data_IF_138628291224
#
_entry.id   IF_138628291224
#
_cell.length_a   1.000
_cell.length_b   1.000
_cell.length_c   1.000
_cell.angle_alpha   90.00
_cell.angle_beta   90.00
_cell.angle_gamma   90.00
#
_symmetry.space_group_name_H-M   'P 1'
#
loop_
_entity.id
_entity.type
_entity.pdbx_description
1 polymer ?
#
# COMPACT_ATOMS: atom_id res chain seq x y z
N UNK A 1 20.73 6.51 0.74
CA UNK A 1 19.48 5.85 1.01
C UNK A 1 18.33 6.84 1.48
N UNK A 2 17.30 7.00 0.68
CA UNK A 2 15.64 7.71 1.02
C UNK A 2 15.11 6.84 1.86
N UNK A 3 14.91 7.73 2.96
CA UNK A 3 14.04 6.44 4.33
C UNK A 3 12.73 7.61 4.30
N UNK A 4 11.97 7.19 5.00
CA UNK A 4 10.40 7.49 5.49
C UNK A 4 10.45 6.91 7.53
N UNK A 5 9.33 7.47 7.96
CA UNK A 5 9.36 7.27 9.04
C UNK A 5 7.28 6.71 8.69
N UNK A 6 6.88 5.69 9.70
CA UNK A 6 5.68 5.70 9.92
C UNK A 6 5.10 6.60 11.16
N UNK A 7 4.15 7.71 10.62
CA UNK A 7 3.08 8.51 11.31
C UNK A 7 2.39 7.53 12.39
N UNK A 8 2.29 7.17 13.53
CA UNK A 8 1.21 6.24 14.26
C UNK A 8 0.13 6.77 13.96
N UNK A 9 -0.40 8.13 14.19
CA UNK A 9 -1.67 8.73 14.50
C UNK A 9 -2.10 8.35 13.05
N UNK A 10 -1.79 8.06 11.82
CA UNK A 10 -2.38 8.18 10.78
C UNK A 10 -2.16 7.03 9.60
N UNK A 11 -0.97 6.13 10.40
CA UNK A 11 -0.35 5.14 10.07
C UNK A 11 0.52 5.23 7.99
N UNK A 12 0.86 6.62 7.85
CA UNK A 12 1.41 6.95 7.01
C UNK A 12 2.73 7.23 6.94
N UNK A 13 3.44 6.76 5.50
CA UNK A 13 4.97 6.93 5.68
C UNK A 13 4.84 8.83 5.48
N UNK A 14 6.04 9.16 6.05
CA UNK A 14 6.25 10.61 5.62
C UNK A 14 7.71 10.43 5.48
N UNK A 15 8.21 11.19 4.49
CA UNK A 15 9.79 11.18 4.27
C UNK A 15 10.39 12.17 5.33
N UNK A 16 11.88 11.53 4.99
CA UNK A 16 12.47 12.36 6.62
C UNK A 16 13.21 13.69 5.89
N UNK A 17 13.60 13.46 4.51
CA UNK A 17 14.09 14.30 4.02
C UNK A 17 13.14 14.69 2.50
N UNK A 18 12.59 15.60 2.37
CA UNK A 18 11.97 15.75 1.23
C UNK A 18 12.51 16.13 -0.17
N UNK A 19 13.72 16.73 -0.32
CA UNK A 19 14.29 17.21 -1.20
C UNK A 19 15.14 15.84 -1.96
N UNK A 20 15.53 15.45 -1.22
CA UNK A 20 16.80 14.55 -1.45
C UNK A 20 15.34 13.23 -2.11
N UNK A 21 14.25 12.88 -1.53
CA UNK A 21 13.02 12.14 -2.08
C UNK A 21 13.11 12.59 -3.50
N UNK A 22 12.86 13.52 -4.00
CA UNK A 22 12.18 14.24 -4.74
C UNK A 22 13.84 13.95 -6.02
N UNK A 23 14.68 14.20 -5.42
CA UNK A 23 15.95 13.33 -6.50
C UNK A 23 16.33 12.52 -6.80
N UNK A 24 15.50 11.50 -5.70
CA UNK A 24 15.53 9.77 -5.72
C UNK A 24 14.48 9.29 -6.83
N UNK A 25 13.73 10.28 -6.98
CA UNK A 25 11.79 9.77 -7.74
C UNK A 25 12.44 10.44 -9.32
N UNK A 26 13.31 11.58 -9.41
CA UNK A 26 14.27 11.70 -10.86
C UNK A 26 15.33 10.76 -11.12
N UNK A 27 16.25 10.09 -10.19
CA UNK A 27 17.17 8.86 -10.69
C UNK A 27 16.04 7.61 -10.90
N UNK A 28 15.02 7.33 -10.38
CA UNK A 28 14.31 6.10 -10.63
C UNK A 28 13.54 6.89 -12.26
N UNK A 29 13.29 7.89 -12.52
CA UNK A 29 12.57 8.10 -13.73
C UNK A 29 13.68 7.98 -14.56
N UNK A 30 14.94 8.33 -14.56
CA UNK A 30 15.98 8.26 -15.62
C UNK A 30 16.41 6.64 -16.08
N UNK A 31 15.53 5.64 -14.87
CA UNK A 31 15.69 4.15 -15.07
C UNK A 31 14.85 3.77 -16.04
N UNK A 32 13.71 4.40 -16.17
CA UNK A 32 12.39 4.08 -16.88
C UNK A 32 12.06 2.55 -16.34
N UNK A 33 11.03 2.15 -17.18
CA UNK A 33 10.21 1.05 -16.15
C UNK A 33 11.33 -0.03 -15.21
N UNK A 34 12.09 -0.39 -15.48
CA UNK A 34 13.13 -0.80 -14.02
C UNK A 34 12.56 -0.21 -12.59
N UNK A 35 12.51 1.35 -12.59
CA UNK A 35 12.36 1.88 -11.78
C UNK A 35 10.87 2.42 -10.95
N UNK A 36 10.23 2.36 -12.27
CA UNK A 36 8.39 2.49 -11.98
C UNK A 36 7.89 1.87 -10.76
N UNK A 37 8.38 0.69 -10.12
CA UNK A 37 7.99 0.55 -9.28
C UNK A 37 7.87 0.88 -7.73
N UNK A 38 9.21 1.27 -7.70
CA UNK A 38 9.80 2.31 -6.58
C UNK A 38 9.34 3.49 -6.52
N UNK A 39 8.96 4.01 -7.90
CA UNK A 39 8.80 5.28 -8.37
C UNK A 39 7.57 5.77 -7.82
N UNK A 40 6.42 4.79 -7.94
CA UNK A 40 5.49 5.30 -7.68
C UNK A 40 5.09 5.20 -5.97
N UNK A 41 5.69 4.26 -5.11
CA UNK A 41 5.60 4.38 -3.82
C UNK A 41 6.20 5.72 -3.27
N UNK A 42 7.71 6.56 -4.02
CA UNK A 42 8.04 7.58 -3.66
C UNK A 42 6.74 8.86 -3.81
N UNK A 43 6.71 8.91 -5.47
CA UNK A 43 5.40 9.67 -5.44
C UNK A 43 4.50 9.56 -4.23
N UNK A 44 3.86 8.66 -4.57
CA UNK A 44 2.45 8.40 -3.12
C UNK A 44 2.88 9.19 -1.62
N UNK A 45 4.39 8.68 -1.31
CA UNK A 45 5.08 8.89 -0.31
C UNK A 45 4.67 10.49 -0.37
N UNK A 46 5.64 11.44 -1.00
CA UNK A 46 5.36 12.34 -1.28
C UNK A 46 3.84 13.10 -1.99
N UNK A 47 3.43 12.81 -1.86
CA UNK A 47 1.69 13.41 -2.20
C UNK A 47 1.38 13.62 -3.58
N UNK A 48 2.02 13.38 -4.60
CA UNK A 48 2.44 13.58 -5.81
C UNK A 48 1.25 12.76 -6.62
N UNK A 49 0.02 12.33 -6.25
CA UNK A 49 -1.09 11.14 -6.07
C UNK A 49 -0.92 10.97 -7.76
N UNK A 50 -1.52 12.19 -8.18
CA UNK A 50 -2.09 11.99 -9.77
C UNK A 50 -1.11 11.65 -10.76
N UNK A 51 0.37 11.81 -10.28
CA UNK A 51 1.65 11.55 -10.71
C UNK A 51 1.73 10.10 -10.52
N UNK A 52 1.37 9.56 -9.51
CA UNK A 52 1.44 8.06 -8.69
C UNK A 52 0.49 7.01 -9.61
N UNK A 53 -0.99 7.72 -9.54
CA UNK A 53 -1.63 6.83 -10.38
C UNK A 53 -1.51 6.95 -11.67
N UNK A 54 -1.00 7.88 -12.04
CA UNK A 54 -0.63 7.74 -13.78
C UNK A 54 0.01 6.12 -14.04
N UNK A 55 1.50 6.83 -13.17
CA UNK A 55 2.80 5.93 -13.37
C UNK A 55 1.85 3.99 -13.00
N UNK A 56 1.28 4.40 -11.86
CA UNK A 56 0.76 2.53 -11.24
C UNK A 56 -0.22 2.57 -12.51
N UNK A 57 -1.05 2.80 -12.81
CA UNK A 57 -1.50 2.47 -13.98
C UNK A 57 -0.84 1.71 -15.04
N UNK A 58 0.14 2.67 -15.96
CA UNK A 58 0.97 2.26 -16.96
C UNK A 58 2.06 0.82 -16.25
N UNK A 59 2.26 0.98 -14.85
CA UNK A 59 2.77 -0.38 -14.47
C UNK A 59 2.09 -1.46 -14.57
N UNK A 60 1.02 -1.13 -13.86
CA UNK A 60 -0.06 -2.71 -14.14
C UNK A 60 -0.41 -3.19 -15.44
N UNK A 61 -0.64 -2.50 -16.34
CA UNK A 61 -1.04 -2.59 -17.82
C UNK A 61 0.44 -3.26 -18.21
N UNK A 62 1.53 -3.02 -18.17
CA UNK A 62 2.95 -3.73 -18.54
C UNK A 62 3.02 -5.18 -18.06
N UNK A 63 2.34 -5.21 -16.94
CA UNK A 63 2.28 -6.66 -16.36
C UNK A 63 0.81 -7.21 -16.69
N UNK A 64 0.25 -7.09 -18.04
CA UNK A 64 -0.96 -7.51 -18.33
C UNK A 64 -2.38 -7.39 -17.50
N UNK A 65 -1.87 -6.36 -16.52
CA UNK A 65 -3.14 -6.39 -15.94
C UNK A 65 -4.54 -5.28 -16.57
N UNK A 66 -5.30 -4.92 -16.03
CA UNK A 66 -6.68 -3.57 -16.23
C UNK A 66 -5.94 -2.53 -16.76
N UNK A 67 -6.14 -1.72 -17.54
CA UNK A 67 -5.55 -0.51 -17.93
C UNK A 67 -6.10 0.46 -17.46
N UNK A 68 -7.28 0.21 -16.87
CA UNK A 68 -7.79 0.96 -15.63
C UNK A 68 -8.57 0.49 -15.10
N UNK A 69 -9.62 1.51 -14.04
CA UNK A 69 -10.56 0.59 -12.95
C UNK A 69 -11.52 0.30 -13.28
N UNK A 70 -12.59 0.74 -14.55
CA UNK A 70 -13.79 0.26 -15.40
C UNK A 70 -13.48 -1.39 -15.87
N UNK A 71 -11.87 -1.80 -16.13
CA UNK A 71 -11.94 -3.07 -16.88
C UNK A 71 -11.67 -4.11 -16.03
N UNK A 72 -11.71 -4.02 -14.25
CA UNK A 72 -10.95 -4.75 -13.38
C UNK A 72 -12.18 -5.92 -13.54
N UNK A 73 -13.59 -5.40 -13.60
CA UNK A 73 -14.29 -6.68 -13.55
C UNK A 73 -14.10 -7.64 -14.95
N UNK A 74 -13.67 -7.39 -16.01
CA UNK A 74 -12.98 -8.16 -17.23
C UNK A 74 -11.75 -8.65 -17.47
N UNK A 75 -11.11 -8.28 -16.54
CA UNK A 75 -9.83 -8.51 -16.18
C UNK A 75 -9.63 -9.77 -15.85
N UNK A 76 -10.60 -10.82 -15.16
CA UNK A 76 -10.31 -11.68 -14.12
C UNK A 76 -10.18 -13.61 -15.38
N UNK A 77 -9.19 -14.04 -14.79
CA UNK A 77 -8.80 -13.63 -13.28
C UNK A 77 -7.24 -13.14 -13.35
N UNK A 78 -6.89 -11.97 -12.71
CA UNK A 78 -5.96 -10.98 -12.82
C UNK A 78 -4.65 -11.76 -12.39
N UNK A 79 -3.88 -11.81 -13.58
CA UNK A 79 -2.09 -12.26 -13.80
C UNK A 79 -1.81 -11.71 -12.45
N UNK A 80 -0.76 -12.88 -12.56
CA UNK A 80 0.12 -13.28 -10.98
C UNK A 80 1.05 -11.81 -10.94
N UNK A 81 1.46 -11.71 -12.47
CA UNK A 81 2.43 -10.39 -12.54
C UNK A 81 2.01 -8.72 -11.98
N UNK A 82 0.54 -8.84 -12.26
CA UNK A 82 -0.41 -7.55 -11.91
C UNK A 82 -0.61 -7.54 -10.42
N UNK A 83 -0.31 -8.61 -9.76
CA UNK A 83 -0.68 -8.63 -8.79
C UNK A 83 0.22 -7.43 -7.48
N UNK A 84 1.36 -7.29 -7.14
CA UNK A 84 1.54 -6.67 -6.79
C UNK A 84 1.40 -4.53 -7.30
N UNK A 85 1.77 -4.74 -8.55
CA UNK A 85 2.01 -3.57 -9.16
C UNK A 85 -0.11 -2.99 -8.99
N UNK A 86 -0.72 -3.98 -8.52
CA UNK A 86 -2.34 -3.45 -8.38
C UNK A 86 -2.48 -3.23 -7.29
N UNK A 87 -1.97 -3.87 -6.10
CA UNK A 87 -1.59 -3.24 -4.86
C UNK A 87 -0.83 -2.37 -4.53
N UNK A 88 0.10 -1.50 -4.78
CA UNK A 88 0.44 -0.74 -5.11
C UNK A 88 -0.12 0.88 -5.59
N UNK A 89 -0.90 0.31 -6.73
CA UNK A 89 -2.26 1.08 -7.32
C UNK A 89 -3.14 1.53 -5.95
N UNK A 90 -3.68 0.50 -5.37
CA UNK A 90 -4.16 0.69 -4.75
C UNK A 90 -4.39 1.19 -3.06
N UNK A 91 -3.00 1.43 -2.77
CA UNK A 91 -2.62 2.07 -1.97
C UNK A 91 -2.26 3.75 -2.04
N UNK A 92 -2.25 3.94 -3.60
CA UNK A 92 -2.32 5.57 -4.49
C UNK A 92 -3.63 5.68 -4.27
N UNK A 93 -4.56 4.89 -4.62
CA UNK A 93 -5.91 5.12 -4.70
C UNK A 93 -6.72 5.68 -2.94
N UNK A 94 -6.36 4.67 -2.07
CA UNK A 94 -6.45 4.93 -0.74
C UNK A 94 -5.56 6.55 -0.20
N UNK A 95 -4.81 6.97 -0.72
CA UNK A 95 -4.17 8.22 -0.36
C UNK A 95 -4.82 9.07 -0.92
N UNK A 96 -5.78 8.93 -2.28
CA UNK A 96 -6.39 9.86 -2.66
C UNK A 96 -7.94 9.84 -2.18
N UNK A 97 -7.88 9.44 -1.41
CA UNK A 97 -9.18 8.93 -0.86
C UNK A 97 -10.28 8.27 -1.64
N UNK A 98 -10.78 7.59 -2.46
CA UNK A 98 -10.96 6.51 -3.19
C UNK A 98 -10.94 5.31 -3.08
N UNK A 99 -11.77 5.13 -1.47
CA UNK A 99 -11.74 4.20 -1.16
C UNK A 99 -12.34 2.91 -1.46
N UNK A 100 -12.86 2.88 -2.10
CA UNK A 100 -14.04 1.75 -2.67
C UNK A 100 -13.87 1.28 -3.66
N UNK A 101 -12.79 2.17 -4.63
CA UNK A 101 -11.83 1.83 -5.70
C UNK A 101 -10.53 0.83 -5.37
N UNK A 102 -9.88 1.56 -4.05
CA UNK A 102 -8.86 0.81 -3.65
C UNK A 102 -9.30 -0.62 -2.89
N UNK A 103 -10.48 -0.38 -2.57
CA UNK A 103 -10.88 -2.17 -2.02
C UNK A 103 -11.54 -2.79 -2.97
N UNK A 104 -11.69 -2.61 -3.89
CA UNK A 104 -12.21 -2.71 -4.99
C UNK A 104 -10.76 -3.51 -5.87
N UNK A 105 -9.99 -2.58 -6.42
CA UNK A 105 -8.26 -3.78 -6.29
C UNK A 105 -7.75 -4.76 -5.47
N UNK A 106 -8.26 -4.34 -4.08
CA UNK A 106 -7.02 -5.45 -3.83
C UNK A 106 -8.25 -6.80 -3.71
N UNK A 107 -9.84 -6.37 -3.57
CA UNK A 107 -10.39 -8.02 -3.52
C UNK A 107 -10.39 -8.70 -4.56
N UNK A 108 -10.07 -7.92 -5.73
CA UNK A 108 -9.55 -8.05 -7.23
C UNK A 108 -8.40 -9.63 -6.89
N UNK A 109 -7.02 -8.85 -6.77
CA UNK A 109 -5.57 -9.48 -6.22
C UNK A 109 -5.92 -10.34 -5.15
N UNK A 110 -6.66 -10.34 -4.25
CA UNK A 110 -7.06 -11.30 -3.16
C UNK A 110 -7.91 -12.45 -3.88
N UNK A 111 -8.78 -12.36 -4.68
CA UNK A 111 -9.48 -13.64 -4.77
C UNK A 111 -8.70 -14.25 -6.50
N UNK A 112 -7.68 -13.65 -7.10
CA UNK A 112 -6.78 -14.30 -7.69
C UNK A 112 -5.77 -15.24 -7.32
N UNK A 113 -4.87 -14.70 -6.20
CA UNK A 113 -4.13 -14.94 -5.19
C UNK A 113 -4.63 -16.25 -4.64
N UNK A 114 -5.76 -15.81 -3.55
CA UNK A 114 -6.18 -17.51 -3.17
C UNK A 114 -6.85 -18.69 -4.25
N UNK A 115 -7.24 -18.36 -5.14
CA UNK A 115 -7.56 -19.57 -6.09
C UNK A 115 -5.99 -20.13 -6.80
N UNK A 116 -5.23 -19.37 -7.17
CA UNK A 116 -4.03 -19.70 -6.89
C UNK A 116 -3.12 -20.63 -6.37
N UNK A 117 -3.48 -20.53 -5.11
CA UNK A 117 -3.16 -21.05 -3.99
C UNK A 117 -3.49 -22.36 -3.48
N UNK A 118 -4.53 -22.48 -3.92
CA UNK A 118 -5.44 -23.98 -4.02
C UNK A 118 -5.30 -24.49 -4.85
N UNK A 119 -4.70 -24.62 -6.14
CA UNK A 119 -4.47 -24.97 -7.38
C UNK A 119 -4.23 -26.12 -7.32
N UNK A 120 -4.13 -27.80 -7.41
CA UNK A 120 -3.55 -28.88 -7.19
C UNK A 120 -2.22 -29.16 -7.93
N UNK A 121 -1.21 -29.32 -7.07
CA UNK A 121 0.17 -29.61 -7.49
C UNK A 121 0.91 -27.80 -7.10
N UNK A 122 0.19 -26.88 -7.18
CA UNK A 122 1.14 -25.64 -6.86
C UNK A 122 2.14 -25.76 -5.86
N UNK A 123 3.62 -26.05 -6.13
CA UNK A 123 4.76 -25.54 -5.42
C UNK A 123 5.02 -24.66 -4.17
N UNK A 124 5.58 -24.86 -3.28
CA UNK A 124 5.54 -24.42 -2.34
C UNK A 124 6.29 -22.60 -2.38
N UNK A 125 7.30 -22.18 -3.32
CA UNK A 125 7.21 -20.88 -3.50
C UNK A 125 6.04 -20.16 -4.27
N UNK A 126 5.18 -20.66 -4.77
CA UNK A 126 3.80 -20.09 -5.23
C UNK A 126 3.27 -19.61 -4.76
N UNK A 127 3.20 -21.00 -3.06
CA UNK A 127 2.05 -20.66 -1.97
C UNK A 127 2.99 -19.53 -1.31
N UNK A 128 4.26 -19.33 -1.12
CA UNK A 128 4.54 -18.50 -0.34
C UNK A 128 4.50 -16.69 -0.93
N UNK A 129 4.67 -16.66 -2.02
CA UNK A 129 4.59 -15.81 -3.10
C UNK A 129 2.72 -15.07 -2.71
N UNK A 130 1.59 -15.92 -3.03
CA UNK A 130 0.39 -15.95 -2.83
C UNK A 130 0.17 -15.27 -1.45
N UNK A 131 0.91 -16.24 -0.48
CA UNK A 131 0.81 -15.66 0.94
C UNK A 131 1.48 -14.04 1.12
N UNK A 132 2.42 -13.94 0.65
CA UNK A 132 3.38 -12.37 0.67
C UNK A 132 2.23 -11.16 0.22
N UNK A 133 1.57 -12.05 -1.13
CA UNK A 133 0.69 -10.99 -1.75
C UNK A 133 -0.52 -10.44 -0.81
N UNK A 134 -1.17 -12.02 -0.23
CA UNK A 134 -2.32 -11.65 1.11
C UNK A 134 -1.99 -10.62 2.05
N UNK A 135 -0.54 -10.63 2.33
CA UNK A 135 0.16 -9.99 3.71
C UNK A 135 -0.17 -8.73 3.26
N UNK A 136 0.14 -8.52 2.09
CA UNK A 136 0.15 -7.07 1.89
C UNK A 136 -1.34 -6.43 1.07
N UNK A 137 -2.22 -7.05 0.90
CA UNK A 137 -3.23 -7.31 0.61
C UNK A 137 -3.83 -6.29 2.21
N UNK A 138 -3.54 -7.62 3.15
CA UNK A 138 -4.59 -6.94 4.27
C UNK A 138 -3.57 -5.91 4.94
N UNK A 139 -2.65 -5.42 5.09
CA UNK A 139 -1.88 -4.51 5.41
C UNK A 139 -2.39 -3.26 4.12
N UNK A 140 -2.71 -3.36 3.51
CA UNK A 140 -3.39 -2.33 2.73
C UNK A 140 -5.02 -2.15 3.29
N UNK A 141 -5.61 -2.87 3.41
CA UNK A 141 -6.78 -2.86 3.82
C UNK A 141 -6.75 -2.49 5.29
N UNK A 142 -5.93 -2.63 6.12
CA UNK A 142 -6.05 -2.70 7.60
C UNK A 142 -6.29 -0.58 7.37
N UNK A 143 -4.73 -0.06 7.06
CA UNK A 143 -4.46 1.28 6.74
C UNK A 143 -5.70 1.59 6.43
N UNK A 144 -6.85 1.67 5.81
CA UNK A 144 -8.54 1.92 5.13
C UNK A 144 -8.88 1.68 6.17
N UNK A 145 -9.38 0.69 6.86
CA UNK A 145 -10.17 0.75 8.10
C UNK A 145 -9.70 1.79 9.43
N UNK A 146 -7.87 1.64 9.56
CA UNK A 146 -7.68 2.22 10.77
C UNK A 146 -7.98 3.98 10.52
N UNK A 147 -7.76 4.62 9.03
CA UNK A 147 -7.79 5.81 8.73
C UNK A 147 -9.68 5.66 9.01
N UNK A 148 -10.51 5.14 8.78
CA UNK A 148 -11.97 5.44 8.89
C UNK A 148 -12.20 4.95 10.06
N UNK A 149 -11.56 5.29 11.18
CA UNK A 149 -11.67 4.80 12.81
C UNK A 149 -12.31 3.14 12.75
N UNK A 150 -12.34 2.29 12.17
CA UNK A 150 -12.97 1.09 11.71
C UNK A 150 -11.99 0.16 12.39
N UNK A 151 -11.47 0.51 14.02
CA UNK A 151 -10.06 0.03 14.51
C UNK A 151 -10.60 -1.27 14.59
N UNK A 152 -11.71 -2.17 14.98
CA UNK A 152 -10.92 -3.20 15.43
C UNK A 152 -11.00 -4.63 13.89
N UNK A 153 -11.72 -4.00 12.94
CA UNK A 153 -11.66 -4.56 11.53
C UNK A 153 -10.12 -4.24 11.22
N UNK A 154 -9.51 -3.00 11.72
CA UNK A 154 -7.64 -3.09 11.36
C UNK A 154 -7.35 -3.80 11.98
N UNK A 155 -7.45 -4.37 13.15
CA UNK A 155 -6.60 -5.19 13.94
C UNK A 155 -6.63 -6.37 13.56
N UNK A 156 -7.76 -7.00 13.29
CA UNK A 156 -7.96 -8.50 12.64
C UNK A 156 -6.99 -8.39 10.90
N UNK A 157 -6.99 -7.70 10.25
CA UNK A 157 -5.96 -7.38 9.09
C UNK A 157 -4.69 -7.20 9.37
N UNK A 158 -4.50 -6.45 10.51
CA UNK A 158 -2.74 -6.55 10.77
C UNK A 158 -2.22 -7.49 11.68
N UNK A 159 -3.33 -8.47 12.23
CA UNK A 159 -2.79 -9.25 12.80
C UNK A 159 -2.42 -10.70 11.73
N UNK A 160 -3.31 -10.75 10.77
CA UNK A 160 -3.71 -11.72 9.59
C UNK A 160 -2.54 -11.49 8.82
N UNK A 161 -2.09 -10.17 8.61
CA UNK A 161 -0.73 -10.10 7.71
C UNK A 161 0.76 -10.05 8.69
N UNK A 162 0.49 -10.20 9.88
CA UNK A 162 1.37 -9.91 10.75
C UNK A 162 2.06 -11.96 11.00
N UNK A 163 0.68 -12.89 10.93
CA UNK A 163 0.99 -13.86 11.05
C UNK A 163 1.16 -14.86 9.80
N UNK A 164 0.94 -14.18 8.36
CA UNK A 164 1.76 -14.63 7.41
C UNK A 164 3.08 -14.19 6.94
N UNK A 165 3.48 -12.67 7.42
CA UNK A 165 4.79 -12.12 7.31
C UNK A 165 5.71 -13.49 8.41
N UNK A 166 5.46 -13.98 9.49
CA UNK A 166 5.96 -14.28 10.37
C UNK A 166 6.10 -15.87 9.97
N UNK A 167 5.17 -16.31 9.74
CA UNK A 167 4.92 -17.71 9.34
C UNK A 167 6.14 -17.75 8.11
N UNK A 168 6.11 -17.01 7.07
CA UNK A 168 6.76 -17.36 5.76
C UNK A 168 7.78 -16.85 6.16
N UNK A 169 8.54 -16.60 7.00
CA UNK A 169 10.05 -15.42 7.14
C UNK A 169 9.93 -14.43 6.44
N UNK A 170 8.97 -13.74 6.00
CA UNK A 170 9.08 -12.14 5.44
C UNK A 170 10.42 -11.28 6.16
N UNK A 171 10.81 -10.22 4.72
CA UNK A 171 12.35 -9.65 5.62
C UNK A 171 11.12 -8.97 6.82
N UNK A 172 12.31 -8.09 7.73
CA UNK A 172 12.20 -7.71 8.98
C UNK A 172 11.51 -6.55 8.94
N UNK A 173 11.58 -5.77 7.94
CA UNK A 173 11.24 -4.39 7.79
C UNK A 173 9.86 -4.46 7.44
N UNK A 174 9.29 -5.56 7.02
CA UNK A 174 7.72 -6.36 6.48
C UNK A 174 7.11 -6.28 8.05
N UNK A 175 7.60 -7.39 8.93
CA UNK A 175 7.28 -7.74 9.79
C UNK A 175 7.20 -6.64 10.86
N UNK A 176 8.56 -5.71 11.01
CA UNK A 176 8.38 -4.51 11.82
C UNK A 176 6.90 -3.90 11.37
N UNK A 177 7.03 -3.40 10.46
CA UNK A 177 5.47 -2.18 9.73
C UNK A 177 4.32 -3.19 10.27
N UNK A 178 4.05 -4.22 9.90
CA UNK A 178 2.49 -5.03 10.58
C UNK A 178 2.44 -4.93 12.33
N UNK A 179 3.63 -4.68 12.85
CA UNK A 179 3.75 -4.83 14.75
C UNK A 179 3.16 -3.07 14.97
N UNK A 180 3.98 -2.19 14.26
CA UNK A 180 3.80 -1.27 14.67
C UNK A 180 1.83 -0.25 14.35
N UNK A 181 1.48 -0.89 12.88
CA UNK A 181 0.30 -0.72 12.33
C UNK A 181 -0.37 -1.84 13.57
N UNK A 182 -0.26 -3.07 14.03
CA UNK A 182 -1.09 -3.64 14.67
C UNK A 182 -1.17 -2.92 16.49
N UNK A 183 -0.23 -2.76 16.74
CA UNK A 183 0.14 -1.85 17.85
C UNK A 183 -0.92 -0.43 17.63
N UNK A 184 -0.87 0.24 16.95
CA UNK A 184 -1.56 1.76 16.77
C UNK A 184 -2.89 1.07 16.59
N UNK A 185 -3.68 0.33 16.08
CA UNK A 185 -4.67 -0.26 15.76
C UNK A 185 -5.77 -0.35 16.89
N UNK A 186 -4.44 -1.87 17.99
CA UNK A 186 -5.15 -2.17 19.22
C UNK A 186 -5.26 -1.25 20.00
N UNK A 187 -4.38 0.10 20.19
CA UNK A 187 -4.29 1.07 20.96
C UNK A 187 -5.78 2.19 20.83
N UNK A 188 -6.34 2.39 19.69
CA UNK A 188 -7.49 3.47 19.06
C UNK A 188 -8.78 2.34 19.83
N UNK A 189 -8.66 0.89 19.33
CA UNK A 189 -9.58 -0.11 19.65
C UNK A 189 -10.03 -0.13 20.93
N UNK A 190 -8.54 0.11 21.77
CA UNK A 190 -9.00 -0.19 23.12
C UNK A 190 -9.36 1.72 24.20
N UNK A 191 -9.77 2.41 23.33
CA UNK A 191 -10.21 3.68 23.43
C UNK A 191 -9.27 4.33 23.98
N UNK A 192 -7.53 3.77 23.41
CA UNK A 192 -6.56 5.01 24.04
C UNK A 192 -6.22 6.14 23.07
N UNK A 193 -6.73 7.23 23.56
CA UNK A 193 -5.78 8.48 22.72
C UNK A 193 -4.70 8.45 21.87
N UNK A 194 -3.81 7.47 22.08
CA UNK A 194 -2.81 7.23 21.51
C UNK A 194 -1.86 8.52 22.25
N UNK A 195 -0.34 8.51 21.72
CA UNK A 195 0.58 9.44 22.16
C UNK A 195 0.23 10.98 21.45
N UNK A 196 -0.27 11.64 21.98
CA UNK A 196 -0.89 13.17 21.27
C UNK A 196 0.62 14.13 21.11
N UNK A 197 0.27 13.79 19.43
CA UNK A 197 1.60 14.60 18.94
C UNK A 197 1.19 16.01 18.46
N UNK A 198 2.25 17.13 19.16
CA UNK A 198 0.68 18.27 18.77
C UNK A 198 1.31 18.69 17.09
N UNK A 199 0.24 18.85 16.60
CA UNK A 199 0.07 19.17 15.45
C UNK A 199 0.17 20.97 15.26
N UNK A 200 1.16 21.31 15.24
CA UNK A 200 1.18 22.50 14.12
C UNK A 200 0.68 22.25 12.66
N UNK A 201 -0.42 22.75 12.41
CA UNK A 201 -0.49 22.20 11.08
C UNK A 201 0.13 23.09 9.87
N UNK A 202 0.64 22.63 9.19
CA UNK A 202 1.25 23.84 8.08
C UNK A 202 0.04 25.04 7.54
N UNK A 203 -0.65 25.90 7.91
CA UNK A 203 -0.94 27.26 7.71
C UNK A 203 -1.15 27.13 5.80
N UNK A 204 -1.91 26.84 5.40
CA UNK A 204 -2.33 27.11 3.85
C UNK A 204 -2.37 28.65 3.68
N UNK A 205 -1.25 29.49 3.40
CA UNK A 205 -1.59 30.67 2.89
C UNK A 205 -1.35 30.63 1.43
N UNK A 206 -2.60 30.49 0.79
CA UNK A 206 -3.01 30.81 -0.50
C UNK A 206 -2.48 32.36 -0.26
N UNK A 207 -1.20 33.27 -1.25
CA UNK A 207 -1.37 34.23 -2.06
C UNK A 207 -1.55 34.53 -3.18
N UNK A 208 -3.07 35.21 -3.14
CA UNK A 208 -3.87 35.45 -4.46
C UNK A 208 -3.28 37.09 -3.96
N UNK A 209 -2.73 37.92 -4.89
CA UNK A 209 -2.97 39.38 -5.28
C UNK A 209 -1.57 39.65 -6.06
N UNK A 210 -0.86 39.78 -6.63
CA UNK A 210 -1.62 41.40 -8.27
C UNK A 210 -1.02 40.35 -9.28
#
# INVERSE_FOLDING_TARGET
MVTYRIDTATLWEVPQDVAATWEHVERLERQGPPGDAERVVWLRILGALAAAERLAWADVARHGGPAALADLPAAEPVPAAAWRPLLRLAQVLHRRGLLDAADAVVDAVRRAAQAAAVVPGVDEVARRDCSAVLAFADQGQGRVRYGTGRYAEAVHLFSSALERRTRDGAPGDQVGASRIALAAASARAAGDPGPATGGTGPAARARATV
#
